data_IF_781610413645
#
_entry.id   IF_781610413645
#
_cell.length_a   1.000
_cell.length_b   1.000
_cell.length_c   1.000
_cell.angle_alpha   90.00
_cell.angle_beta   90.00
_cell.angle_gamma   90.00
#
_symmetry.space_group_name_H-M   'P 1'
#
loop_
_entity.id
_entity.type
_entity.pdbx_description
1 polymer ?
#
# COMPACT_ATOMS: atom_id res chain seq x y z
N UNK A 1 6.04 -2.24 -0.51
CA UNK A 1 6.02 -1.19 0.27
C UNK A 1 7.05 -0.82 0.88
N UNK A 2 7.29 0.58 0.17
CA UNK A 2 8.11 1.56 1.21
C UNK A 2 7.60 1.01 2.70
N UNK A 3 8.72 0.62 3.34
CA UNK A 3 8.88 0.77 5.21
C UNK A 3 7.92 1.75 5.66
N UNK A 4 8.28 2.49 4.96
CA UNK A 4 7.21 3.90 5.25
C UNK A 4 5.66 3.76 5.30
N UNK A 5 5.40 3.38 4.49
CA UNK A 5 4.00 3.40 3.92
C UNK A 5 3.49 2.18 4.75
N UNK A 6 3.94 1.18 5.15
CA UNK A 6 3.20 0.26 6.07
C UNK A 6 3.39 0.90 7.53
N UNK A 7 4.56 1.56 7.82
CA UNK A 7 4.49 2.44 8.95
C UNK A 7 3.15 3.04 9.62
N UNK A 8 3.25 3.88 8.44
CA UNK A 8 1.83 4.79 8.28
C UNK A 8 0.51 4.47 8.55
N UNK A 9 0.58 3.33 7.73
CA UNK A 9 -0.79 2.64 7.63
C UNK A 9 -1.23 2.10 8.74
N UNK A 10 -0.38 1.23 9.18
CA UNK A 10 -0.09 1.12 10.88
C UNK A 10 -0.35 2.12 11.71
N UNK A 11 -0.06 2.68 11.56
CA UNK A 11 -0.40 4.11 12.21
C UNK A 11 -1.50 4.74 12.60
N UNK A 12 -2.04 4.82 11.39
CA UNK A 12 -3.53 4.96 10.94
C UNK A 12 -4.56 4.11 11.87
N UNK A 13 -4.41 2.35 11.50
CA UNK A 13 -4.89 1.46 12.21
C UNK A 13 -5.10 1.65 13.81
N UNK A 14 -3.99 2.33 14.39
CA UNK A 14 -3.86 2.44 16.11
C UNK A 14 -4.50 3.78 16.41
N UNK A 15 -4.37 4.58 15.02
CA UNK A 15 -5.61 5.80 15.34
C UNK A 15 -6.98 5.78 15.51
N UNK A 16 -7.43 4.64 14.96
CA UNK A 16 -9.22 4.63 14.73
C UNK A 16 -9.23 3.04 15.62
N UNK A 17 -8.25 2.43 15.97
CA UNK A 17 -8.81 1.58 17.19
C UNK A 17 -8.80 2.51 18.36
N UNK A 18 -7.73 3.29 18.84
CA UNK A 18 -7.94 4.03 19.92
C UNK A 18 -9.09 5.15 19.81
N UNK A 19 -9.42 5.87 18.63
CA UNK A 19 -10.79 7.04 18.63
C UNK A 19 -11.78 6.56 19.07
N UNK A 20 -12.42 7.30 19.93
CA UNK A 20 -13.71 7.07 20.31
C UNK A 20 -15.08 7.98 19.47
N UNK A 21 -14.17 8.32 18.65
CA UNK A 21 -15.45 9.12 17.54
C UNK A 21 -15.71 8.68 16.45
N UNK A 22 -15.23 7.39 16.17
CA UNK A 22 -16.09 6.30 15.37
C UNK A 22 -16.95 5.23 16.20
N UNK A 23 -18.07 4.67 15.20
CA UNK A 23 -18.61 3.67 15.89
C UNK A 23 -17.87 2.30 15.46
N UNK A 24 -18.60 1.04 16.26
CA UNK A 24 -17.39 -0.32 16.16
C UNK A 24 -17.39 -0.63 14.31
N UNK A 25 -19.03 0.01 13.67
CA UNK A 25 -19.20 -0.46 12.09
C UNK A 25 -17.95 0.14 11.32
N UNK A 26 -17.55 1.91 11.72
CA UNK A 26 -17.05 2.43 10.89
C UNK A 26 -15.53 2.12 10.98
N UNK A 27 -15.07 1.73 12.03
CA UNK A 27 -13.82 1.07 12.66
C UNK A 27 -13.60 -0.05 11.82
N UNK A 28 -14.74 -0.80 11.48
CA UNK A 28 -14.61 -2.16 11.17
C UNK A 28 -14.21 -1.50 9.16
N UNK A 29 -15.18 -0.79 9.13
CA UNK A 29 -14.80 -1.05 7.80
C UNK A 29 -13.71 -0.10 7.25
N UNK A 30 -13.40 0.99 7.93
CA UNK A 30 -12.38 1.58 7.66
C UNK A 30 -10.54 0.70 7.80
N UNK A 31 -10.89 -0.31 8.54
CA UNK A 31 -9.99 -1.64 8.03
C UNK A 31 -9.92 -2.17 7.45
N UNK A 32 -10.83 -2.74 6.80
CA UNK A 32 -10.90 -3.42 5.87
C UNK A 32 -10.59 -2.81 4.21
N UNK A 33 -10.89 -0.99 4.76
CA UNK A 33 -9.97 -0.39 3.45
C UNK A 33 -8.33 -0.71 3.23
N UNK A 34 -8.07 -0.73 4.43
CA UNK A 34 -6.57 -0.24 4.93
C UNK A 34 -6.13 -2.16 4.42
N UNK A 35 -6.59 -2.69 4.82
CA UNK A 35 -6.40 -4.03 4.24
C UNK A 35 -6.01 -4.34 2.38
N UNK A 36 -7.10 -3.14 2.18
CA UNK A 36 -7.34 -3.22 0.49
C UNK A 36 -5.81 -2.68 0.03
N UNK A 37 -5.89 -1.52 0.92
CA UNK A 37 -4.11 -0.58 0.58
C UNK A 37 -3.38 -1.44 0.50
N UNK A 38 -2.93 -2.57 1.59
CA UNK A 38 -2.24 -3.22 1.78
C UNK A 38 -2.24 -4.30 0.88
N UNK A 39 -3.35 -4.97 0.14
CA UNK A 39 -3.56 -5.82 -0.93
C UNK A 39 -3.16 -5.18 -1.96
N UNK A 40 -3.46 -4.10 -2.46
CA UNK A 40 -2.87 -3.53 -4.06
C UNK A 40 -1.85 -2.68 -4.03
N UNK A 41 -0.72 -2.44 -2.75
CA UNK A 41 0.59 -1.82 -2.73
C UNK A 41 1.17 -3.45 -3.38
N UNK A 42 1.17 -4.54 -2.52
CA UNK A 42 2.16 -5.78 -2.97
C UNK A 42 1.32 -5.91 -4.27
N UNK A 43 0.28 -5.64 -5.14
CA UNK A 43 0.22 -6.43 -6.03
C UNK A 43 1.26 -5.52 -7.16
N UNK A 44 0.85 -4.05 -6.90
CA UNK A 44 1.60 -3.19 -7.82
C UNK A 44 3.59 -3.32 -7.59
N UNK A 45 3.61 -3.85 -6.50
CA UNK A 45 5.06 -4.70 -6.55
C UNK A 45 5.38 -5.26 -7.37
N UNK A 46 4.67 -6.70 -7.61
CA UNK A 46 4.89 -7.81 -8.25
C UNK A 46 4.49 -7.72 -9.98
N UNK A 47 3.57 -6.53 -9.81
CA UNK A 47 3.42 -6.13 -11.50
C UNK A 47 4.58 -5.03 -11.92
N UNK A 48 5.35 -4.35 -11.08
CA UNK A 48 6.38 -3.89 -11.10
C UNK A 48 7.66 -4.32 -11.61
N UNK A 49 7.91 -5.88 -10.56
CA UNK A 49 8.82 -6.21 -10.37
C UNK A 49 8.53 -7.18 -11.96
N UNK A 50 7.34 -7.82 -12.50
CA UNK A 50 6.65 -8.64 -13.74
C UNK A 50 7.54 -7.55 -15.04
N UNK A 51 6.96 -6.50 -15.32
CA UNK A 51 7.02 -5.05 -16.01
C UNK A 51 8.58 -5.29 -16.18
N UNK A 52 9.35 -5.24 -15.40
CA UNK A 52 10.97 -5.13 -15.24
C UNK A 52 11.62 -6.32 -15.94
N UNK A 53 10.89 -7.22 -15.76
CA UNK A 53 11.45 -8.25 -16.19
C UNK A 53 11.26 -8.72 -17.43
N UNK A 54 10.51 -7.94 -18.25
CA UNK A 54 10.23 -8.44 -19.25
C UNK A 54 10.81 -7.62 -20.33
N UNK A 55 11.32 -6.53 -20.34
CA UNK A 55 12.55 -6.15 -20.69
C UNK A 55 13.50 -4.66 -20.37
N UNK A 56 14.45 -4.76 -20.70
CA UNK A 56 15.81 -3.54 -20.17
C UNK A 56 15.23 -2.63 -20.17
N UNK A 57 14.71 -2.17 -21.24
CA UNK A 57 13.65 -1.13 -21.73
C UNK A 57 12.80 -0.62 -20.88
N UNK A 58 12.16 -1.50 -20.75
CA UNK A 58 10.63 -1.17 -19.97
C UNK A 58 11.29 -0.73 -18.41
N UNK A 59 12.43 -1.35 -17.93
CA UNK A 59 13.51 -1.55 -16.12
C UNK A 59 13.71 0.18 -16.56
N UNK A 60 14.63 0.52 -17.52
CA UNK A 60 14.62 1.71 -18.00
C UNK A 60 14.03 2.71 -17.21
N UNK A 61 12.53 2.89 -17.99
CA UNK A 61 11.48 3.78 -17.43
C UNK A 61 11.02 3.52 -16.90
N UNK A 62 10.75 2.42 -16.17
CA UNK A 62 10.02 2.91 -14.32
C UNK A 62 11.10 3.28 -13.54
N UNK A 63 12.25 3.17 -13.59
CA UNK A 63 13.21 3.60 -12.95
C UNK A 63 13.36 5.12 -13.42
N UNK A 64 13.33 6.05 -14.34
CA UNK A 64 13.55 7.00 -14.68
C UNK A 64 12.12 7.74 -14.26
N UNK A 65 10.94 7.24 -14.14
CA UNK A 65 9.83 7.54 -13.51
C UNK A 65 9.75 7.50 -11.93
N UNK A 66 10.59 6.77 -11.28
CA UNK A 66 11.07 6.67 -9.78
C UNK A 66 9.99 5.97 -9.25
N UNK A 67 9.42 4.57 -9.95
CA UNK A 67 8.40 3.37 -9.74
C UNK A 67 9.77 2.59 -8.78
N UNK A 68 10.56 2.10 -9.39
CA UNK A 68 11.61 1.13 -8.75
C UNK A 68 12.90 2.11 -8.74
#
# INVERSE_FOLDING_TARGET
>A
MSQSNLKHLETIKENIDKTDALSQEEKSDSFKRIESWYAEDKAWESLMAELSDISPKVKAVLAELGLI
#
